data_IF_764408776207
#
_entry.id   IF_764408776207
#
_cell.length_a   1.000
_cell.length_b   1.000
_cell.length_c   1.000
_cell.angle_alpha   90.00
_cell.angle_beta   90.00
_cell.angle_gamma   90.00
#
_symmetry.space_group_name_H-M   'P 1'
#
loop_
_entity.id
_entity.type
_entity.pdbx_description
1 polymer ?
#
# COMPACT_ATOMS: atom_id res chain seq x y z
N UNK A 1 -4.76 5.49 17.28
CA UNK A 1 -5.64 6.12 17.05
C UNK A 1 -6.25 7.62 17.58
N UNK A 2 -5.56 8.02 17.60
CA UNK A 2 -5.61 9.62 18.10
C UNK A 2 -7.11 10.20 18.85
N UNK A 3 -7.66 9.97 19.58
CA UNK A 3 -9.04 10.62 20.00
C UNK A 3 -9.12 11.54 19.91
N UNK A 4 -9.08 12.66 18.97
CA UNK A 4 -9.39 14.36 18.87
C UNK A 4 -10.82 14.61 19.63
N UNK A 5 -10.56 15.11 20.41
CA UNK A 5 -11.77 15.43 21.77
C UNK A 5 -12.29 16.99 20.74
N UNK A 6 -13.17 16.48 20.26
CA UNK A 6 -14.21 17.74 19.19
C UNK A 6 -15.27 18.22 20.78
N UNK A 7 -15.09 19.14 21.55
CA UNK A 7 -15.67 19.90 22.11
C UNK A 7 -15.45 21.22 22.62
N UNK A 8 -15.47 22.43 21.08
CA UNK A 8 -15.03 23.82 20.88
C UNK A 8 -15.95 24.82 20.42
N UNK A 9 -16.58 23.85 19.38
CA UNK A 9 -16.93 24.71 18.24
C UNK A 9 -18.22 25.55 19.02
N UNK A 10 -19.20 25.12 19.75
CA UNK A 10 -20.23 25.21 20.77
C UNK A 10 -19.57 26.19 21.58
N UNK A 11 -18.91 26.01 22.12
CA UNK A 11 -18.03 26.68 23.29
C UNK A 11 -17.60 28.43 22.74
N UNK A 12 -17.19 28.14 21.89
CA UNK A 12 -16.09 29.37 21.03
C UNK A 12 -17.61 30.85 20.75
N UNK A 13 -18.30 29.46 19.87
CA UNK A 13 -19.87 29.95 19.78
C UNK A 13 -20.78 30.81 20.73
N UNK A 14 -20.77 29.52 21.82
CA UNK A 14 -21.36 30.61 22.72
C UNK A 14 -21.25 31.56 23.65
N UNK A 15 -19.71 31.59 23.32
CA UNK A 15 -19.09 32.82 24.33
C UNK A 15 -18.93 33.85 23.28
N UNK A 16 -18.84 33.86 22.32
CA UNK A 16 -19.00 34.65 21.40
C UNK A 16 -20.61 35.47 21.44
N UNK A 17 -21.64 34.78 21.78
CA UNK A 17 -22.99 34.93 21.55
C UNK A 17 -23.35 35.61 23.42
N UNK A 18 -22.29 35.19 24.50
CA UNK A 18 -22.81 35.93 25.35
C UNK A 18 -21.98 37.22 25.76
N UNK A 19 -20.36 37.55 24.70
CA UNK A 19 -20.34 38.76 24.63
C UNK A 19 -20.94 39.76 24.14
N UNK A 20 -21.28 39.65 23.11
CA UNK A 20 -22.57 39.99 21.98
C UNK A 20 -23.37 40.45 22.98
N UNK A 21 -24.01 39.47 23.43
CA UNK A 21 -25.22 39.95 24.53
C UNK A 21 -25.13 40.81 25.52
N UNK A 22 -23.89 40.42 26.09
CA UNK A 22 -23.44 41.51 27.25
C UNK A 22 -23.28 42.91 26.65
N UNK A 23 -22.60 43.07 25.49
CA UNK A 23 -22.11 44.35 25.03
C UNK A 23 -23.45 44.66 24.26
N UNK A 24 -24.54 44.25 23.91
CA UNK A 24 -25.51 44.79 23.26
C UNK A 24 -26.69 45.75 24.52
N UNK A 25 -26.59 44.69 25.73
CA UNK A 25 -27.66 45.32 27.08
C UNK A 25 -26.57 46.60 27.58
N UNK A 26 -24.95 46.08 27.66
CA UNK A 26 -24.61 47.43 28.04
C UNK A 26 -25.01 48.58 27.23
N UNK A 27 -24.69 48.69 26.37
CA UNK A 27 -25.13 49.69 25.07
C UNK A 27 -26.76 50.25 25.44
N UNK A 28 -27.33 49.64 25.57
CA UNK A 28 -28.95 49.83 25.61
C UNK A 28 -28.92 50.93 27.50
N UNK A 29 -28.00 50.50 27.96
CA UNK A 29 -27.95 50.78 29.87
C UNK A 29 -26.99 52.04 29.59
N UNK A 30 -26.35 52.03 28.65
CA UNK A 30 -25.53 53.30 28.66
C UNK A 30 -26.15 55.03 29.50
N UNK A 31 -27.09 55.07 28.67
CA UNK A 31 -28.00 56.39 29.08
C UNK A 31 -28.59 56.26 30.50
N UNK A 32 -28.75 55.09 31.26
CA UNK A 32 -29.47 55.03 32.20
C UNK A 32 -27.83 55.01 33.41
N UNK A 33 -26.88 54.51 33.10
CA UNK A 33 -25.77 54.79 33.69
C UNK A 33 -24.49 55.97 33.81
N UNK A 34 -25.35 56.83 32.83
CA UNK A 34 -24.05 58.15 33.09
C UNK A 34 -24.92 59.26 33.20
N UNK A 35 -26.04 58.46 34.21
CA UNK A 35 -27.34 59.98 34.68
C UNK A 35 -26.67 60.48 35.91
N UNK A 36 -25.38 59.85 36.80
CA UNK A 36 -24.78 60.39 37.95
C UNK A 36 -24.03 61.82 37.67
N UNK A 37 -24.23 62.98 38.16
CA UNK A 37 -23.12 63.95 38.06
C UNK A 37 -21.82 63.74 37.94
N UNK A 38 -21.26 63.40 36.95
CA UNK A 38 -19.50 63.40 36.86
C UNK A 38 -18.99 64.93 36.54
N UNK A 39 -18.83 65.18 37.90
CA UNK A 39 -18.68 67.19 38.33
C UNK A 39 -17.43 67.51 37.03
N UNK A 40 -16.77 66.92 35.88
CA UNK A 40 -15.55 67.18 35.13
C UNK A 40 -16.36 66.85 33.58
N UNK A 41 -17.52 66.76 33.48
CA UNK A 41 -17.44 67.17 31.98
C UNK A 41 -19.28 66.70 31.58
N UNK A 42 -20.11 67.52 30.29
CA UNK A 42 -21.09 67.17 30.04
C UNK A 42 -21.97 65.66 29.83
N UNK A 43 -22.72 65.22 30.24
CA UNK A 43 -23.10 63.66 30.89
C UNK A 43 -23.29 63.52 28.78
N UNK A 44 -23.38 64.21 27.97
CA UNK A 44 -23.57 63.78 26.29
C UNK A 44 -22.07 63.37 26.38
N UNK A 45 -21.06 63.95 26.59
CA UNK A 45 -19.72 63.82 26.03
C UNK A 45 -19.12 62.05 26.56
N UNK A 46 -19.39 62.26 27.36
CA UNK A 46 -19.00 60.62 28.49
C UNK A 46 -19.81 59.56 27.87
N UNK A 47 -21.35 59.87 27.52
CA UNK A 47 -21.84 58.33 26.82
C UNK A 47 -21.60 58.34 25.45
N UNK A 48 -20.79 59.94 24.69
CA UNK A 48 -20.57 59.93 23.29
C UNK A 48 -19.11 58.61 23.28
N UNK A 49 -18.72 58.88 24.49
CA UNK A 49 -16.93 58.19 24.92
C UNK A 49 -17.46 56.88 24.86
N UNK A 50 -18.35 56.78 25.65
CA UNK A 50 -18.43 55.20 26.03
C UNK A 50 -19.28 54.14 24.59
N UNK A 51 -20.53 54.87 24.15
CA UNK A 51 -20.69 54.27 22.71
C UNK A 51 -19.37 53.76 21.27
N UNK A 52 -18.45 54.98 21.83
CA UNK A 52 -17.26 54.79 20.50
C UNK A 52 -16.20 53.83 21.03
N UNK A 53 -16.46 53.30 22.21
CA UNK A 53 -15.26 52.33 22.97
C UNK A 53 -15.84 51.18 22.80
N UNK A 54 -17.24 51.26 23.01
CA UNK A 54 -17.70 50.10 22.76
C UNK A 54 -18.09 49.47 21.50
N UNK A 55 -18.35 49.99 20.29
CA UNK A 55 -18.07 49.66 19.16
C UNK A 55 -16.51 49.06 18.58
N UNK A 56 -16.11 49.82 19.01
CA UNK A 56 -14.46 49.67 18.72
C UNK A 56 -13.62 48.26 19.06
N UNK A 57 -14.53 48.10 20.14
CA UNK A 57 -14.59 46.46 20.73
C UNK A 57 -15.19 45.78 20.44
N UNK A 58 -16.53 45.87 19.98
CA UNK A 58 -17.53 45.33 19.00
C UNK A 58 -16.56 44.71 17.78
N UNK A 59 -15.79 45.97 16.74
CA UNK A 59 -15.54 45.76 16.01
C UNK A 59 -14.03 44.97 15.72
N UNK A 60 -13.26 45.17 16.83
CA UNK A 60 -11.99 44.17 16.98
C UNK A 60 -12.22 42.61 17.17
N UNK A 61 -13.47 42.59 17.77
CA UNK A 61 -14.16 41.11 18.15
C UNK A 61 -14.31 40.47 16.96
N UNK A 62 -15.15 41.20 15.99
CA UNK A 62 -15.35 41.04 14.72
C UNK A 62 -14.57 40.10 13.93
N UNK A 63 -13.43 41.22 14.13
CA UNK A 63 -12.39 41.11 13.33
C UNK A 63 -11.60 39.44 13.83
N UNK A 64 -11.33 39.51 14.92
CA UNK A 64 -10.93 38.51 15.11
C UNK A 64 -11.69 36.99 14.50
N UNK A 65 -13.31 37.02 14.73
CA UNK A 65 -13.56 35.91 14.58
C UNK A 65 -13.93 36.02 13.37
N UNK A 66 -13.75 36.69 12.19
CA UNK A 66 -13.54 36.71 10.37
C UNK A 66 -12.19 35.68 10.76
N UNK A 67 -10.93 36.44 10.93
CA UNK A 67 -9.83 35.33 11.25
C UNK A 67 -10.05 34.09 11.85
N UNK A 68 -10.36 33.79 12.52
CA UNK A 68 -10.46 32.44 13.05
C UNK A 68 -11.32 31.19 12.04
N UNK A 69 -12.20 32.01 11.56
CA UNK A 69 -13.69 31.25 11.06
C UNK A 69 -12.53 31.03 9.20
N UNK A 70 -11.73 31.91 8.81
CA UNK A 70 -10.68 32.25 7.35
C UNK A 70 -10.15 30.82 7.91
N UNK A 71 -9.48 30.87 8.58
CA UNK A 71 -8.14 29.78 9.18
C UNK A 71 -9.24 28.48 8.85
N UNK A 72 -10.27 28.61 9.75
CA UNK A 72 -10.33 27.16 9.74
C UNK A 72 -11.28 26.19 8.51
N UNK A 73 -11.49 27.13 7.88
CA UNK A 73 -12.21 27.21 6.63
C UNK A 73 -10.54 26.16 5.68
N UNK A 74 -9.61 27.53 5.68
CA UNK A 74 -8.19 26.56 5.00
C UNK A 74 -8.11 24.92 5.70
N UNK A 75 -8.54 24.74 6.68
CA UNK A 75 -7.67 23.28 7.33
C UNK A 75 -9.04 22.43 6.64
N UNK A 76 -10.81 23.06 6.87
CA UNK A 76 -11.33 21.82 6.00
C UNK A 76 -11.04 21.49 4.78
N UNK A 77 -10.61 22.80 3.86
CA UNK A 77 -9.98 22.39 2.56
C UNK A 77 -8.83 21.47 2.61
N UNK A 78 -8.09 21.91 3.27
CA UNK A 78 -6.94 20.85 3.22
C UNK A 78 -6.86 19.30 3.93
N UNK A 79 -8.12 19.61 4.63
CA UNK A 79 -8.60 18.17 5.36
C UNK A 79 -9.39 17.32 4.33
N UNK A 80 -10.28 17.90 3.46
CA UNK A 80 -11.15 17.75 2.66
C UNK A 80 -10.03 16.52 1.24
N UNK A 81 -9.05 17.66 1.01
CA UNK A 81 -8.05 17.22 0.16
C UNK A 81 -7.66 16.54 0.27
N UNK A 82 -7.09 15.93 1.68
CA UNK A 82 -5.97 15.05 1.85
C UNK A 82 -6.95 13.79 2.27
N UNK A 83 -8.31 14.31 2.20
CA UNK A 83 -9.18 12.49 2.65
C UNK A 83 -9.53 12.33 0.97
N UNK A 84 -9.72 12.85 -0.04
CA UNK A 84 -9.86 12.50 -0.98
C UNK A 84 -8.84 11.99 -2.02
N UNK A 85 -7.44 12.19 -1.45
CA UNK A 85 -6.38 11.54 -2.09
C UNK A 85 -5.97 10.60 -1.11
N UNK A 86 -6.26 9.98 -0.16
CA UNK A 86 -6.45 9.00 0.76
C UNK A 86 -7.50 8.14 -0.14
N UNK A 87 -8.21 8.32 -0.22
CA UNK A 87 -9.71 7.66 -0.74
C UNK A 87 -9.35 7.20 -1.86
N UNK A 88 -8.75 8.08 -3.01
CA UNK A 88 -8.10 7.41 -4.36
C UNK A 88 -6.86 7.14 -4.29
N UNK A 89 -6.28 6.73 -3.10
CA UNK A 89 -4.70 6.12 -3.43
C UNK A 89 -5.63 4.38 -2.21
N UNK A 90 -6.21 4.42 -1.54
CA UNK A 90 -6.83 3.03 -1.11
C UNK A 90 -8.40 2.52 -2.37
N UNK A 91 -8.67 3.24 -2.99
CA UNK A 91 -9.71 2.60 -4.21
C UNK A 91 -8.65 2.22 -5.33
N UNK A 92 -7.43 2.63 -5.93
CA UNK A 92 -6.06 2.13 -6.50
C UNK A 92 -5.61 0.89 -5.95
N UNK A 93 -5.58 0.74 -4.56
CA UNK A 93 -4.88 -0.31 -3.98
C UNK A 93 -5.86 -1.27 -4.07
N UNK A 94 -6.97 -1.18 -3.41
CA UNK A 94 -8.11 -2.04 -3.83
C UNK A 94 -8.28 -2.63 -5.19
N UNK A 95 -8.42 -1.79 -6.26
CA UNK A 95 -8.54 -2.44 -7.93
C UNK A 95 -7.57 -3.31 -8.03
N UNK A 96 -6.55 -2.87 -8.02
CA UNK A 96 -4.62 -3.61 -7.98
C UNK A 96 -4.97 -4.80 -7.61
N UNK A 97 -5.26 -5.14 -5.90
CA UNK A 97 -5.37 -6.43 -5.32
C UNK A 97 -6.61 -7.10 -5.69
N UNK A 98 -7.32 -6.87 -6.34
CA UNK A 98 -8.65 -7.13 -6.85
C UNK A 98 -8.53 -7.88 -8.46
N UNK A 99 -7.69 -7.29 -9.28
CA UNK A 99 -7.16 -7.43 -10.10
C UNK A 99 -5.95 -9.14 -10.35
N UNK A 100 -5.01 -8.64 -9.38
CA UNK A 100 -4.02 -9.34 -8.83
C UNK A 100 -4.81 -10.49 -8.59
N UNK A 101 -5.39 -11.11 -7.68
CA UNK A 101 -5.78 -12.50 -7.09
C UNK A 101 -6.90 -13.06 -7.95
N UNK A 102 -7.80 -12.34 -9.57
CA UNK A 102 -8.61 -12.91 -10.02
C UNK A 102 -7.48 -13.77 -11.21
N UNK A 103 -6.23 -12.56 -11.51
CA UNK A 103 -5.33 -13.39 -12.29
C UNK A 103 -4.74 -14.59 -11.63
N UNK A 104 -4.65 -14.76 -10.57
CA UNK A 104 -3.69 -15.74 -9.77
C UNK A 104 -4.69 -17.05 -10.44
N UNK A 105 -5.94 -16.60 -9.67
CA UNK A 105 -7.01 -17.52 -10.05
C UNK A 105 -7.22 -18.54 -11.64
N UNK A 106 -7.34 -17.47 -12.22
CA UNK A 106 -7.31 -18.01 -13.78
C UNK A 106 -6.23 -18.83 -13.87
N UNK A 107 -4.59 -18.05 -13.14
CA UNK A 107 -3.71 -18.96 -14.01
C UNK A 107 -3.27 -20.20 -13.16
N UNK A 108 -3.47 -20.40 -11.85
CA UNK A 108 -3.83 -22.16 -10.93
C UNK A 108 -4.54 -23.07 -11.73
N UNK A 109 -6.11 -21.99 -12.12
CA UNK A 109 -6.28 -22.97 -12.52
C UNK A 109 -6.32 -23.51 -14.17
N UNK A 110 -5.05 -23.07 -14.99
CA UNK A 110 -4.47 -23.11 -16.43
C UNK A 110 -3.62 -24.18 -15.89
N UNK A 111 -3.07 -24.05 -15.09
CA UNK A 111 -1.66 -24.82 -14.54
C UNK A 111 -2.27 -26.35 -14.27
N UNK A 112 -3.69 -26.45 -13.60
CA UNK A 112 -4.28 -27.67 -13.07
C UNK A 112 -4.49 -28.44 -14.46
N UNK A 113 -4.75 -27.96 -15.45
CA UNK A 113 -4.98 -28.35 -16.88
C UNK A 113 -3.82 -29.32 -17.54
N UNK A 114 -2.85 -28.66 -17.40
CA UNK A 114 -1.82 -29.02 -17.70
C UNK A 114 -1.54 -30.57 -18.17
N UNK A 115 -1.48 -31.44 -19.10
CA UNK A 115 -1.26 -32.90 -19.29
C UNK A 115 0.37 -33.03 -19.43
N UNK A 116 0.24 -34.53 -19.05
CA UNK A 116 1.80 -35.42 -19.37
C UNK A 116 2.73 -34.93 -21.01
N UNK A 117 3.38 -34.44 -21.02
CA UNK A 117 3.77 -33.94 -22.46
C UNK A 117 4.11 -35.31 -23.45
N UNK A 118 3.96 -35.15 -24.46
CA UNK A 118 4.25 -35.91 -25.31
C UNK A 118 5.87 -36.33 -25.91
N UNK A 119 6.95 -35.02 -26.00
CA UNK A 119 7.82 -34.74 -26.32
C UNK A 119 8.65 -33.68 -25.68
N UNK A 120 10.01 -33.49 -26.16
CA UNK A 120 10.71 -32.53 -24.98
C UNK A 120 10.43 -31.12 -25.70
N UNK A 121 10.03 -30.70 -26.42
CA UNK A 121 9.38 -29.32 -27.05
C UNK A 121 8.55 -28.94 -26.45
N UNK A 122 7.21 -30.18 -26.23
CA UNK A 122 6.23 -29.75 -25.46
C UNK A 122 6.34 -29.54 -24.13
N UNK A 123 7.14 -30.22 -23.52
CA UNK A 123 7.54 -30.06 -21.92
C UNK A 123 8.29 -29.01 -22.08
N UNK A 124 9.39 -28.61 -22.77
CA UNK A 124 9.93 -27.09 -22.70
C UNK A 124 8.85 -26.08 -23.00
N UNK A 125 7.85 -25.59 -23.88
CA UNK A 125 7.00 -25.04 -23.93
C UNK A 125 5.74 -25.07 -22.53
N UNK A 126 5.66 -25.59 -21.47
CA UNK A 126 4.68 -25.98 -20.77
C UNK A 126 5.78 -25.50 -19.57
N UNK A 127 6.95 -25.39 -19.34
CA UNK A 127 7.87 -25.07 -18.63
C UNK A 127 8.17 -23.06 -18.74
N UNK A 128 8.40 -23.07 -20.06
CA UNK A 128 8.31 -21.67 -20.70
C UNK A 128 7.05 -20.67 -20.34
N UNK A 129 6.12 -21.41 -20.69
CA UNK A 129 4.22 -20.73 -20.43
C UNK A 129 4.39 -20.61 -19.22
N UNK A 130 4.66 -21.57 -17.79
CA UNK A 130 4.63 -21.45 -16.71
C UNK A 130 5.46 -20.72 -15.99
N UNK A 131 6.50 -19.91 -16.30
CA UNK A 131 7.68 -19.29 -15.57
C UNK A 131 7.41 -17.70 -16.66
N UNK A 132 6.72 -17.79 -17.79
CA UNK A 132 6.27 -16.68 -18.37
C UNK A 132 4.54 -15.90 -17.46
N UNK A 133 4.19 -16.95 -16.78
CA UNK A 133 2.78 -16.55 -16.04
C UNK A 133 3.35 -16.11 -14.71
N UNK A 134 4.41 -16.83 -13.83
CA UNK A 134 5.50 -16.29 -12.93
C UNK A 134 5.68 -15.04 -13.06
N UNK A 135 6.25 -14.39 -13.87
CA UNK A 135 6.88 -13.47 -14.11
C UNK A 135 5.75 -12.31 -14.49
N UNK A 136 4.72 -12.53 -15.06
CA UNK A 136 3.62 -11.60 -14.85
C UNK A 136 2.59 -11.24 -13.80
N UNK A 137 2.65 -12.16 -13.42
CA UNK A 137 1.88 -12.07 -12.05
C UNK A 137 2.93 -11.47 -11.32
N UNK A 138 3.88 -11.79 -10.65
CA UNK A 138 4.76 -11.59 -10.12
C UNK A 138 5.45 -10.21 -10.22
N UNK A 139 5.47 -9.29 -11.40
CA UNK A 139 6.11 -8.28 -11.85
C UNK A 139 7.44 -8.50 -11.54
N UNK A 140 8.19 -9.66 -11.94
CA UNK A 140 9.37 -9.59 -11.65
C UNK A 140 10.25 -9.67 -12.90
N UNK A 141 11.35 -8.47 -12.78
CA UNK A 141 12.41 -8.52 -14.13
C UNK A 141 12.27 -9.75 -14.77
N UNK A 142 13.24 -10.44 -14.19
CA UNK A 142 13.79 -11.91 -14.49
C UNK A 142 13.10 -13.29 -13.32
N UNK A 143 13.01 -14.32 -13.79
CA UNK A 143 13.19 -15.32 -13.16
C UNK A 143 13.53 -16.75 -13.87
N UNK A 144 14.36 -17.80 -13.15
CA UNK A 144 15.15 -18.56 -14.04
C UNK A 144 14.58 -20.19 -12.73
N UNK A 145 14.13 -21.33 -13.92
CA UNK A 145 13.38 -22.26 -13.08
C UNK A 145 14.83 -23.36 -13.59
N UNK A 146 15.83 -23.89 -12.23
CA UNK A 146 16.51 -24.60 -12.55
C UNK A 146 15.89 -25.99 -12.17
N UNK A 147 15.98 -27.04 -12.45
CA UNK A 147 16.21 -28.72 -12.02
C UNK A 147 17.44 -29.28 -11.79
N UNK A 148 17.72 -29.70 -10.33
CA UNK A 148 19.13 -29.70 -10.44
C UNK A 148 18.52 -31.52 -9.67
N UNK A 149 19.55 -32.59 -9.92
CA UNK A 149 19.96 -34.07 -9.48
C UNK A 149 20.52 -33.61 -7.94
N UNK A 150 19.80 -33.73 -6.93
CA UNK A 150 20.15 -33.80 -5.69
C UNK A 150 21.43 -34.50 -5.00
N UNK A 151 21.68 -35.47 -5.67
CA UNK A 151 22.33 -36.99 -5.30
C UNK A 151 23.95 -35.96 -5.77
N UNK A 152 24.24 -35.73 -7.01
CA UNK A 152 25.14 -35.32 -7.70
C UNK A 152 25.49 -33.85 -8.06
N UNK A 153 24.34 -32.92 -7.45
CA UNK A 153 24.20 -31.36 -7.48
C UNK A 153 24.36 -31.12 -8.98
N UNK A 154 23.93 -31.50 -10.02
CA UNK A 154 24.09 -31.31 -11.41
C UNK A 154 22.59 -30.75 -11.80
N UNK A 155 22.59 -29.46 -12.75
CA UNK A 155 21.39 -29.17 -13.51
C UNK A 155 21.15 -29.93 -14.98
N UNK A 156 20.37 -30.66 -14.83
CA UNK A 156 19.27 -31.37 -15.55
C UNK A 156 18.71 -30.65 -16.61
N UNK A 157 17.82 -29.58 -16.31
CA UNK A 157 17.68 -28.69 -17.60
C UNK A 157 17.45 -26.90 -16.41
N UNK A 158 17.55 -26.12 -17.32
CA UNK A 158 17.03 -24.83 -16.79
C UNK A 158 16.73 -24.02 -17.96
N UNK A 159 15.38 -23.41 -17.42
CA UNK A 159 14.58 -22.57 -18.20
C UNK A 159 14.38 -20.90 -17.71
N UNK A 160 14.94 -19.96 -18.53
CA UNK A 160 15.21 -18.70 -17.96
C UNK A 160 13.93 -17.84 -18.73
N UNK A 161 13.10 -16.71 -18.29
CA UNK A 161 12.47 -16.10 -18.83
C UNK A 161 12.56 -14.60 -17.78
N UNK A 162 12.43 -13.78 -19.36
CA UNK A 162 12.90 -12.14 -18.89
C UNK A 162 11.39 -11.15 -18.96
N UNK A 163 10.78 -10.46 -18.28
CA UNK A 163 9.89 -9.34 -18.82
C UNK A 163 10.39 -8.87 -19.66
N UNK A 164 9.42 -8.33 -20.62
CA UNK A 164 10.02 -7.46 -22.46
C UNK A 164 10.49 -6.15 -21.85
N UNK A 165 10.72 -5.64 -20.41
CA UNK A 165 11.00 -4.57 -20.49
C UNK A 165 12.92 -4.48 -19.66
N UNK A 166 12.77 -5.80 -19.39
CA UNK A 166 14.43 -6.29 -18.52
C UNK A 166 15.43 -6.43 -19.56
N UNK A 167 17.14 -6.16 -19.73
CA UNK A 167 18.08 -6.51 -20.09
C UNK A 167 18.43 -7.87 -19.54
N UNK A 168 18.92 -8.69 -20.88
CA UNK A 168 19.71 -10.00 -20.15
C UNK A 168 20.25 -9.43 -19.00
N UNK A 169 19.98 -10.02 -17.42
CA UNK A 169 20.74 -10.02 -16.25
C UNK A 169 21.80 -11.30 -16.25
N UNK A 170 23.07 -11.23 -16.30
CA UNK A 170 24.11 -12.40 -16.18
C UNK A 170 23.99 -12.12 -14.71
N UNK A 171 23.20 -13.22 -14.02
CA UNK A 171 23.47 -13.32 -12.74
C UNK A 171 23.92 -15.25 -12.43
N UNK A 172 24.81 -15.37 -11.63
CA UNK A 172 25.43 -16.55 -11.16
C UNK A 172 25.16 -17.16 -9.83
N UNK A 173 24.49 -17.61 -9.77
CA UNK A 173 24.15 -18.63 -8.31
C UNK A 173 24.61 -19.86 -8.55
N UNK A 174 25.27 -20.78 -8.10
CA UNK A 174 25.84 -21.64 -7.78
C UNK A 174 24.64 -22.94 -7.65
N UNK A 175 24.71 -24.27 -8.05
CA UNK A 175 23.90 -25.59 -7.12
C UNK A 175 23.36 -25.53 -6.12
N UNK A 176 24.94 -25.19 -5.43
CA UNK A 176 25.47 -25.68 -3.73
C UNK A 176 24.23 -24.70 -3.23
N UNK A 177 24.41 -23.02 -3.43
CA UNK A 177 24.26 -22.22 -2.79
C UNK A 177 22.59 -22.03 -3.24
N UNK A 178 21.73 -22.72 -4.27
CA UNK A 178 20.43 -22.92 -4.13
C UNK A 178 20.18 -23.74 -3.43
N UNK A 179 20.99 -24.90 -2.87
CA UNK A 179 20.49 -25.73 -2.31
C UNK A 179 20.59 -25.16 -0.40
N UNK A 180 21.44 -24.72 0.10
CA UNK A 180 22.00 -24.51 0.95
C UNK A 180 20.59 -22.77 1.39
N UNK A 181 20.27 -22.32 0.52
CA UNK A 181 19.27 -21.47 0.51
C UNK A 181 17.93 -22.09 0.62
N UNK A 182 17.80 -23.07 -0.21
CA UNK A 182 16.03 -23.63 0.10
C UNK A 182 16.14 -24.27 1.20
N UNK A 183 17.29 -24.63 2.17
CA UNK A 183 17.27 -25.11 3.43
C UNK A 183 17.03 -24.67 4.70
N UNK A 184 17.76 -22.98 4.88
CA UNK A 184 17.48 -22.37 6.14
C UNK A 184 16.73 -21.23 6.02
N UNK A 185 15.27 -21.85 5.40
CA UNK A 185 14.07 -21.49 5.33
C UNK A 185 13.69 -19.48 5.33
N UNK A 186 15.04 -18.77 5.44
CA UNK A 186 15.43 -17.69 4.56
C UNK A 186 15.74 -17.71 2.86
N UNK A 187 14.28 -17.63 2.37
CA UNK A 187 13.76 -17.69 1.09
C UNK A 187 14.61 -16.79 0.13
N UNK A 188 15.47 -15.71 0.48
CA UNK A 188 16.08 -14.51 0.02
C UNK A 188 17.21 -14.49 0.92
N UNK A 189 18.28 -14.13 0.07
CA UNK A 189 19.32 -13.71 0.71
C UNK A 189 20.00 -12.03 0.44
N UNK A 190 20.93 -11.85 1.42
CA UNK A 190 20.89 -9.88 1.50
C UNK A 190 21.82 -9.70 0.00
N UNK A 191 21.88 -10.43 -1.10
CA UNK A 191 22.32 -10.21 -2.42
C UNK A 191 20.59 -9.70 -3.16
N UNK A 192 19.55 -9.76 -2.58
CA UNK A 192 18.63 -9.61 -3.03
C UNK A 192 17.59 -10.60 -3.97
N UNK A 193 18.55 -11.97 -3.94
CA UNK A 193 18.09 -13.40 -4.68
C UNK A 193 17.61 -14.14 -3.58
N UNK A 194 16.35 -14.54 -4.10
CA UNK A 194 15.16 -15.45 -3.84
C UNK A 194 15.18 -16.49 -4.22
N UNK A 195 15.33 -17.93 -3.62
CA UNK A 195 15.60 -19.28 -3.60
C UNK A 195 13.80 -20.21 -3.26
N UNK A 196 12.91 -20.84 -4.28
CA UNK A 196 11.96 -21.42 -4.28
C UNK A 196 11.97 -22.92 -4.18
N UNK A 197 12.58 -23.61 -3.64
CA UNK A 197 11.79 -25.33 -3.79
C UNK A 197 11.22 -25.36 -4.01
N UNK A 198 10.67 -26.66 -5.33
CA UNK A 198 9.42 -27.40 -4.95
C UNK A 198 9.21 -28.17 -3.86
N UNK A 199 7.87 -28.23 -3.54
CA UNK A 199 7.60 -29.20 -2.33
C UNK A 199 7.55 -30.60 -2.35
N UNK A 200 7.88 -31.39 -3.86
CA UNK A 200 7.60 -31.93 -4.26
C UNK A 200 8.28 -33.61 -3.58
N UNK A 201 7.67 -34.71 -3.54
CA UNK A 201 7.86 -35.66 -2.51
C UNK A 201 9.34 -36.30 -2.87
N UNK A 202 9.56 -36.88 -1.83
CA UNK A 202 11.03 -37.39 -1.67
C UNK A 202 11.67 -38.32 -2.69
N UNK A 203 10.88 -39.37 -3.41
CA UNK A 203 11.61 -40.79 -3.92
C UNK A 203 11.78 -40.24 -5.43
N UNK A 204 12.12 -38.60 -5.79
CA UNK A 204 12.80 -38.75 -6.85
C UNK A 204 13.94 -37.62 -6.23
N UNK A 205 15.48 -38.07 -7.28
CA UNK A 205 16.58 -37.33 -7.28
C UNK A 205 16.68 -35.91 -7.81
N UNK A 206 15.31 -35.70 -8.82
CA UNK A 206 15.51 -34.20 -9.40
C UNK A 206 14.63 -33.40 -8.71
N UNK A 207 14.96 -32.29 -8.36
CA UNK A 207 14.56 -31.69 -7.49
C UNK A 207 14.03 -30.02 -8.31
N UNK A 208 13.00 -29.46 -8.50
CA UNK A 208 12.31 -27.98 -9.47
C UNK A 208 13.08 -26.83 -8.08
N UNK A 209 13.78 -25.68 -8.68
CA UNK A 209 14.03 -24.49 -8.34
C UNK A 209 13.95 -23.46 -8.65
N UNK A 210 12.84 -22.47 -8.41
CA UNK A 210 12.95 -21.50 -8.90
C UNK A 210 13.51 -20.32 -8.29
N UNK A 211 14.30 -19.08 -9.10
CA UNK A 211 15.30 -18.11 -8.72
C UNK A 211 14.85 -16.57 -9.05
N UNK A 212 14.80 -16.08 -8.49
CA UNK A 212 14.35 -14.41 -8.79
C UNK A 212 14.78 -13.83 -8.10
N UNK A 213 15.00 -12.19 -8.25
CA UNK A 213 15.75 -11.07 -7.45
C UNK A 213 14.11 -10.86 -6.81
N UNK A 214 14.25 -10.17 -5.90
CA UNK A 214 13.53 -9.23 -4.88
C UNK A 214 14.00 -8.16 -4.01
N UNK A 215 13.40 -7.07 -4.63
CA UNK A 215 13.85 -5.64 -3.58
C UNK A 215 13.07 -5.26 -2.83
N UNK A 216 11.86 -6.01 -2.64
CA UNK A 216 10.89 -5.72 -1.72
C UNK A 216 10.20 -7.17 -0.96
N UNK A 217 9.41 -6.54 0.47
CA UNK A 217 8.53 -7.76 0.63
C UNK A 217 7.47 -8.37 -0.31
N UNK A 218 7.65 -9.72 -0.80
CA UNK A 218 6.91 -10.41 -1.63
C UNK A 218 5.16 -10.22 -0.92
N UNK A 219 4.42 -10.09 -1.70
CA UNK A 219 3.10 -10.22 -1.13
C UNK A 219 2.82 -11.90 -1.22
N UNK A 220 2.07 -12.46 -0.11
CA UNK A 220 1.83 -13.82 0.39
C UNK A 220 0.98 -14.85 -0.81
N UNK A 221 0.22 -14.10 -1.25
CA UNK A 221 -0.50 -14.66 -2.40
C UNK A 221 0.34 -15.41 -3.86
N UNK A 222 1.08 -14.05 -3.90
CA UNK A 222 1.87 -14.16 -5.45
C UNK A 222 3.05 -15.26 -4.78
N UNK A 223 3.43 -15.21 -3.36
CA UNK A 223 4.56 -16.47 -3.01
C UNK A 223 3.60 -17.94 -2.87
N UNK A 224 2.73 -18.06 -2.92
CA UNK A 224 1.91 -19.24 -2.50
C UNK A 224 1.62 -19.49 -4.55
N UNK A 225 1.42 -18.73 -4.70
CA UNK A 225 1.29 -18.75 -6.52
C UNK A 225 2.54 -19.26 -7.11
N UNK A 226 4.05 -18.67 -6.38
CA UNK A 226 4.98 -19.23 -7.31
C UNK A 226 5.61 -20.37 -6.73
N UNK A 227 5.05 -20.73 -5.94
CA UNK A 227 5.12 -22.53 -5.00
C UNK A 227 4.51 -22.83 -6.02
N UNK A 228 3.47 -22.90 -6.05
CA UNK A 228 2.56 -23.66 -7.18
C UNK A 228 3.01 -23.71 -8.42
N UNK A 229 3.69 -23.00 -9.29
CA UNK A 229 4.84 -22.61 -10.58
C UNK A 229 5.70 -23.65 -10.63
N UNK A 230 6.86 -23.58 -9.17
CA UNK A 230 7.76 -24.86 -9.87
C UNK A 230 7.40 -26.06 -9.23
N UNK A 231 5.93 -25.91 -8.53
CA UNK A 231 6.12 -27.89 -8.25
C UNK A 231 5.17 -27.65 -9.14
N UNK A 232 4.80 -27.15 -10.68
CA UNK A 232 3.89 -27.76 -11.90
C UNK A 232 5.06 -27.68 -12.62
N UNK A 233 6.22 -26.73 -12.77
CA UNK A 233 7.44 -27.32 -13.44
C UNK A 233 8.10 -28.40 -13.23
N UNK A 234 8.49 -29.32 -11.74
CA UNK A 234 8.91 -30.19 -11.24
C UNK A 234 7.70 -31.37 -11.65
N UNK A 235 6.09 -31.14 -11.67
CA UNK A 235 5.55 -32.33 -11.98
C UNK A 235 5.49 -32.71 -13.37
N UNK A 236 5.65 -31.72 -13.99
CA UNK A 236 5.78 -31.67 -15.76
C UNK A 236 6.94 -32.20 -16.35
N UNK A 237 8.45 -32.30 -15.76
CA UNK A 237 9.30 -32.71 -16.00
C UNK A 237 9.58 -34.12 -15.39
N UNK A 238 9.42 -34.48 -13.83
CA UNK A 238 8.60 -35.93 -14.15
C UNK A 238 7.86 -36.73 -14.70
N UNK A 239 6.58 -36.05 -14.98
CA UNK A 239 5.86 -36.93 -15.96
C UNK A 239 6.49 -37.19 -17.01
N UNK A 240 7.11 -35.84 -17.84
CA UNK A 240 8.11 -36.34 -19.35
C UNK A 240 8.88 -37.40 -18.91
N UNK A 241 9.84 -37.36 -17.76
CA UNK A 241 10.85 -38.23 -17.49
C UNK A 241 10.01 -39.83 -17.33
N UNK A 242 8.93 -39.85 -16.38
CA UNK A 242 8.18 -40.95 -16.28
C UNK A 242 7.49 -41.73 -17.68
N UNK A 243 7.09 -41.02 -18.80
CA UNK A 243 6.70 -40.93 -19.94
C UNK A 243 7.77 -41.63 -21.07
N UNK A 244 8.82 -40.90 -21.47
CA UNK A 244 10.29 -41.48 -21.74
C UNK A 244 11.05 -42.51 -21.11
N UNK A 245 11.16 -42.59 -19.74
CA UNK A 245 12.23 -43.20 -19.20
C UNK A 245 11.82 -44.64 -18.92
N UNK A 246 11.02 -45.06 -19.46
CA UNK A 246 10.86 -47.02 -19.58
C UNK A 246 11.68 -47.18 -21.21
N UNK A 247 12.36 -47.17 -21.62
CA UNK A 247 12.85 -48.04 -22.36
C UNK A 247 15.06 -48.49 -22.12
#
# INVERSE_FOLDING_TARGET
MAFIPRPRIEQFRNIFLLVFLVLVVTIISTPLLVKEDFSFFEEETWEAIFLLAQVSLAWNIFRLYEKAVAAREEEIKKLEGEYQKREKELLETFTYLGKINVQISLIKDFMKKIKTPKDRSEMKKYLDDILHMAITISRKDWMTVRIINTENMQTVAEHRANSSKSKENDFKIGNREIMDMAQNKDLCNKQNLCVLPSAGSKPYEEKAFLVFEEKKAVDQEVLDFLKAAVNQCEVVHTLYVLGHGKK
#
